data_IF_326874416125
#
_entry.id   IF_326874416125
#
_cell.length_a   1.000
_cell.length_b   1.000
_cell.length_c   1.000
_cell.angle_alpha   90.00
_cell.angle_beta   90.00
_cell.angle_gamma   90.00
#
_symmetry.space_group_name_H-M   'P 1'
#
loop_
_entity.id
_entity.type
_entity.pdbx_description
1 polymer ?
#
# COMPACT_ATOMS: atom_id res chain seq x y z
N UNK A 1 3.09 2.11 4.21
CA UNK A 1 4.71 2.92 4.15
C UNK A 1 4.53 3.94 3.40
N UNK A 2 4.76 5.37 3.88
CA UNK A 2 4.78 6.68 3.10
C UNK A 2 5.53 7.20 3.21
N UNK A 3 6.93 7.57 2.44
CA UNK A 3 8.33 8.56 2.47
C UNK A 3 7.74 10.01 1.61
N UNK A 4 8.68 10.71 2.01
CA UNK A 4 8.84 12.29 1.55
C UNK A 4 9.90 11.89 0.21
N UNK A 5 11.29 11.33 0.04
CA UNK A 5 11.50 10.81 -0.94
C UNK A 5 11.78 9.50 -1.45
N UNK A 6 12.13 9.35 -2.47
CA UNK A 6 12.42 8.04 -3.77
C UNK A 6 10.75 7.86 -4.71
N UNK A 7 11.33 7.17 -5.49
CA UNK A 7 10.70 7.08 -6.51
C UNK A 7 9.63 5.72 -6.24
N UNK A 8 9.33 4.78 -7.44
CA UNK A 8 8.31 3.78 -7.55
C UNK A 8 9.39 2.38 -7.86
N UNK A 9 10.99 2.92 -7.93
CA UNK A 9 11.93 2.13 -7.80
C UNK A 9 13.18 2.13 -6.43
N UNK A 10 12.08 2.97 -5.64
CA UNK A 10 12.65 2.88 -4.21
C UNK A 10 12.73 1.62 -3.28
N UNK A 11 13.67 1.86 -2.37
CA UNK A 11 13.66 0.80 -1.40
C UNK A 11 12.58 0.34 -0.59
N UNK A 12 11.76 1.63 -0.51
CA UNK A 12 10.19 1.60 0.27
C UNK A 12 9.83 0.56 -0.74
N UNK A 13 9.87 1.33 -1.97
CA UNK A 13 8.74 0.99 -2.99
C UNK A 13 8.57 -0.66 -3.27
N UNK A 14 9.79 -0.99 -3.54
CA UNK A 14 10.21 -2.34 -3.69
C UNK A 14 9.57 -3.65 -2.84
N UNK A 15 10.18 -2.77 -1.68
CA UNK A 15 9.54 -3.99 -0.12
C UNK A 15 8.58 -3.67 -0.24
N UNK A 16 7.85 -2.78 -0.06
CA UNK A 16 6.31 -2.56 -0.01
C UNK A 16 5.67 -3.71 -0.99
N UNK A 17 6.00 -3.45 -2.21
CA UNK A 17 5.37 -4.24 -3.38
C UNK A 17 5.54 -6.14 -2.88
N UNK A 18 6.69 -6.40 -2.44
CA UNK A 18 6.90 -7.58 -2.02
C UNK A 18 5.78 -8.30 -0.76
N UNK A 19 5.66 -7.23 -0.46
CA UNK A 19 4.99 -7.29 0.97
C UNK A 19 3.63 -7.49 0.43
N UNK A 20 2.93 -6.86 -0.27
CA UNK A 20 1.53 -6.28 -0.12
C UNK A 20 1.21 -5.14 0.51
N UNK A 21 2.11 -4.50 0.86
CA UNK A 21 1.83 -3.44 1.73
C UNK A 21 1.39 -2.37 0.83
N UNK A 22 0.65 -0.97 1.10
CA UNK A 22 0.48 0.05 0.28
C UNK A 22 0.97 0.90 0.38
N UNK A 23 1.93 1.66 -0.64
CA UNK A 23 3.45 2.21 -0.54
C UNK A 23 3.02 3.94 -1.37
N UNK A 24 3.26 5.00 -0.38
CA UNK A 24 3.04 6.01 -1.12
C UNK A 24 4.51 6.68 -0.89
N UNK A 25 5.46 6.69 -2.39
CA UNK A 25 6.48 6.91 -2.42
C UNK A 25 6.95 8.38 -2.71
N UNK A 26 7.78 9.24 -2.49
CA UNK A 26 8.29 10.28 -2.66
C UNK A 26 7.30 11.43 -2.76
N UNK A 27 6.41 11.62 -1.49
CA UNK A 27 5.68 12.61 -1.31
C UNK A 27 6.58 14.00 -0.97
N UNK A 28 6.79 14.62 -1.44
CA UNK A 28 7.97 15.98 -1.44
C UNK A 28 7.28 16.85 -0.44
N UNK A 29 5.58 16.85 -0.55
CA UNK A 29 5.16 17.78 0.35
C UNK A 29 5.03 17.41 1.85
N UNK A 30 5.25 16.37 2.20
CA UNK A 30 5.55 16.52 3.58
C UNK A 30 6.93 16.68 4.21
N UNK A 31 7.20 17.03 5.18
CA UNK A 31 8.11 17.31 6.07
C UNK A 31 8.56 16.68 7.06
N UNK A 32 9.12 15.80 7.52
CA UNK A 32 9.37 14.91 8.49
C UNK A 32 10.12 15.39 9.43
N UNK A 33 9.93 15.90 11.06
CA UNK A 33 10.70 16.68 12.10
C UNK A 33 10.94 15.25 12.96
N UNK A 34 11.64 14.50 12.89
CA UNK A 34 12.01 13.19 13.90
C UNK A 34 12.70 13.96 15.33
N UNK A 35 13.30 14.70 14.82
CA UNK A 35 13.74 15.49 17.09
C UNK A 35 12.12 15.14 17.34
N UNK A 36 11.02 16.15 16.75
CA UNK A 36 9.87 16.31 17.67
C UNK A 36 8.91 15.33 17.04
N UNK A 37 9.16 14.24 16.63
CA UNK A 37 8.32 13.44 16.30
C UNK A 37 7.05 13.68 15.52
N UNK A 38 7.16 14.86 14.48
CA UNK A 38 5.84 15.14 13.70
C UNK A 38 5.96 15.19 12.39
N UNK A 39 5.03 15.14 11.57
CA UNK A 39 4.89 14.87 10.50
C UNK A 39 4.18 16.33 9.93
N UNK A 40 4.65 17.74 8.52
CA UNK A 40 3.90 19.07 8.54
C UNK A 40 4.02 18.71 7.10
N UNK A 41 2.58 18.71 6.26
CA UNK A 41 2.02 19.18 5.48
C UNK A 41 0.74 20.14 5.19
N UNK A 42 0.99 20.76 4.06
CA UNK A 42 0.61 22.30 3.94
C UNK A 42 -0.19 22.78 5.17
N UNK A 43 0.97 22.93 6.25
CA UNK A 43 0.18 23.53 7.34
C UNK A 43 -0.28 22.87 8.33
N UNK A 44 -0.82 22.05 7.80
CA UNK A 44 -1.28 20.98 9.02
C UNK A 44 -0.02 20.29 9.48
N UNK A 45 0.07 19.83 11.17
CA UNK A 45 0.50 18.98 11.77
C UNK A 45 0.12 17.58 12.73
N UNK A 46 0.70 16.67 11.63
CA UNK A 46 0.32 15.26 12.46
C UNK A 46 1.20 15.03 13.69
N UNK A 47 1.29 14.42 14.68
CA UNK A 47 1.81 13.64 15.47
C UNK A 47 2.48 12.38 15.66
N UNK A 48 3.26 11.95 16.30
CA UNK A 48 3.49 10.77 16.37
C UNK A 48 1.74 10.26 16.92
N UNK A 49 1.27 9.18 16.30
CA UNK A 49 0.18 8.08 16.97
C UNK A 49 -1.14 8.50 16.20
N UNK A 50 -1.22 9.70 15.50
CA UNK A 50 -2.24 10.73 14.70
C UNK A 50 -2.23 9.17 13.44
N UNK A 51 -3.88 8.81 13.49
CA UNK A 51 -3.95 8.10 12.69
C UNK A 51 -3.58 9.27 10.94
N UNK A 52 -3.43 8.10 10.35
CA UNK A 52 -2.95 8.44 8.94
C UNK A 52 -4.04 6.87 7.84
N UNK A 53 -4.71 7.52 6.67
CA UNK A 53 -4.62 6.37 5.43
C UNK A 53 -3.88 6.79 4.39
N UNK A 54 -3.45 5.72 3.70
CA UNK A 54 -3.18 5.78 2.30
C UNK A 54 -3.65 5.21 1.05
N UNK A 55 -3.40 5.49 0.18
CA UNK A 55 -3.77 4.85 -0.92
C UNK A 55 -2.52 4.89 -1.82
N UNK A 56 -2.24 3.11 -1.82
CA UNK A 56 -0.84 2.90 -2.71
C UNK A 56 -1.11 2.62 -4.51
N UNK A 57 -2.09 2.87 -4.49
CA UNK A 57 -2.93 3.14 -6.19
C UNK A 57 -2.62 4.61 -6.67
N UNK A 58 -3.92 5.48 -6.05
CA UNK A 58 -3.43 6.74 -6.58
C UNK A 58 -2.30 7.71 -5.72
N UNK A 59 -1.86 7.08 -5.26
CA UNK A 59 -0.66 7.97 -4.31
C UNK A 59 -1.07 9.17 -3.13
N UNK A 60 -2.63 9.00 -2.86
CA UNK A 60 -2.88 10.55 -2.00
C UNK A 60 -2.81 9.47 -0.60
N UNK A 61 -2.80 10.08 0.20
CA UNK A 61 -2.51 10.49 1.93
C UNK A 61 -3.51 11.17 2.47
N UNK A 62 -4.66 10.73 3.52
CA UNK A 62 -5.62 11.22 3.90
C UNK A 62 -5.42 11.26 5.88
N UNK A 63 -6.25 12.16 6.44
CA UNK A 63 -5.50 12.45 8.09
C UNK A 63 -6.58 11.50 8.28
N UNK A 64 -6.46 10.99 9.52
CA UNK A 64 -7.56 10.18 9.89
C UNK A 64 -7.69 8.92 9.33
N UNK A 65 -8.88 8.17 10.01
CA UNK A 65 -8.77 6.37 9.69
C UNK A 65 -10.02 6.67 8.21
N UNK A 66 -9.96 6.31 6.77
CA UNK A 66 -10.66 5.47 6.51
C UNK A 66 -10.95 4.39 6.34
N UNK A 67 -12.65 4.06 6.40
CA UNK A 67 -13.14 2.97 6.25
C UNK A 67 -12.74 1.77 5.11
N UNK A 68 -12.48 0.42 5.68
CA UNK A 68 -12.04 -0.01 4.42
C UNK A 68 -12.91 -1.59 4.29
N UNK A 69 -13.48 -2.07 2.89
CA UNK A 69 -13.87 -3.05 3.35
C UNK A 69 -12.93 -3.99 2.38
N UNK A 70 -13.45 -5.10 3.80
CA UNK A 70 -12.75 -6.30 3.49
C UNK A 70 -13.35 -6.93 2.35
N UNK A 71 -12.40 -7.51 1.50
CA UNK A 71 -13.10 -8.04 0.43
C UNK A 71 -13.43 -9.33 0.47
N UNK A 72 -14.64 -10.32 -0.16
CA UNK A 72 -15.07 -10.65 -0.23
C UNK A 72 -14.98 -11.71 -1.55
N UNK A 73 -13.77 -12.64 -1.71
CA UNK A 73 -13.67 -13.91 -2.50
C UNK A 73 -15.08 -14.92 -2.78
N UNK A 74 -15.59 -15.02 -1.66
CA UNK A 74 -17.03 -15.69 -2.15
C UNK A 74 -18.28 -15.37 -2.51
N UNK A 75 -18.03 -13.99 -2.98
CA UNK A 75 -19.28 -12.81 -3.47
C UNK A 75 -18.47 -12.98 -5.45
N UNK A 76 -17.30 -13.39 -5.07
CA UNK A 76 -17.02 -12.84 -6.46
C UNK A 76 -16.20 -13.64 -7.58
N UNK A 77 -17.87 -14.59 -7.90
CA UNK A 77 -17.90 -15.68 -8.45
C UNK A 77 -17.62 -15.61 -9.68
N UNK A 78 -17.35 -14.67 -10.31
CA UNK A 78 -16.89 -14.13 -11.82
C UNK A 78 -15.35 -14.37 -11.47
N UNK A 79 -14.94 -14.18 -10.93
CA UNK A 79 -13.16 -13.64 -10.52
C UNK A 79 -12.98 -15.35 -10.03
N UNK A 80 -13.58 -16.09 -9.70
CA UNK A 80 -13.56 -17.59 -9.70
C UNK A 80 -13.52 -18.62 -10.34
N UNK A 81 -14.40 -17.97 -11.85
CA UNK A 81 -14.63 -18.97 -12.84
C UNK A 81 -13.74 -18.31 -13.73
N UNK A 82 -12.87 -17.13 -13.82
CA UNK A 82 -11.99 -16.95 -14.83
C UNK A 82 -10.81 -17.60 -14.33
N UNK A 83 -10.13 -17.64 -13.03
CA UNK A 83 -9.30 -18.30 -12.43
C UNK A 83 -9.12 -19.47 -12.57
N UNK A 84 -10.57 -20.31 -12.62
CA UNK A 84 -10.25 -21.42 -12.93
C UNK A 84 -10.01 -22.00 -14.61
N UNK A 85 -10.59 -21.36 -15.58
CA UNK A 85 -10.26 -21.27 -16.70
C UNK A 85 -9.05 -21.39 -16.74
N UNK A 86 -8.24 -19.87 -16.24
CA UNK A 86 -6.40 -20.01 -16.39
C UNK A 86 -5.89 -20.87 -16.46
N UNK A 87 -6.59 -21.32 -14.75
CA UNK A 87 -5.95 -23.16 -14.40
C UNK A 87 -5.99 -23.88 -15.10
N UNK A 88 -7.23 -24.10 -15.84
CA UNK A 88 -7.30 -25.07 -16.73
C UNK A 88 -6.31 -25.53 -18.17
N UNK A 89 -6.33 -24.16 -18.39
CA UNK A 89 -5.22 -23.46 -19.62
C UNK A 89 -3.47 -23.60 -19.26
N UNK A 90 -3.40 -23.39 -17.83
CA UNK A 90 -1.93 -23.17 -17.74
C UNK A 90 -1.14 -24.50 -17.62
N UNK A 91 0.47 -24.28 -18.45
CA UNK A 91 1.07 -25.71 -18.23
C UNK A 91 2.40 -25.13 -17.19
N UNK A 92 2.05 -23.82 -17.05
CA UNK A 92 3.32 -23.31 -16.11
C UNK A 92 2.58 -23.50 -14.45
N UNK A 93 3.62 -24.33 -13.74
CA UNK A 93 3.08 -24.12 -12.21
C UNK A 93 3.31 -22.69 -11.44
N UNK A 94 2.30 -22.11 -10.65
CA UNK A 94 1.78 -21.03 -9.96
C UNK A 94 2.32 -21.48 -8.46
N UNK A 95 3.69 -20.76 -8.01
CA UNK A 95 4.00 -21.54 -6.45
C UNK A 95 3.90 -19.78 -5.93
N UNK A 96 3.97 -19.73 -4.49
CA UNK A 96 4.43 -19.01 -3.92
C UNK A 96 5.69 -18.57 -2.85
N UNK A 97 6.27 -17.88 -3.01
CA UNK A 97 7.99 -17.65 -2.18
C UNK A 97 7.01 -17.72 -0.58
N UNK A 98 7.17 -17.96 0.61
CA UNK A 98 7.39 -17.88 1.72
C UNK A 98 7.71 -18.48 2.51
N UNK A 99 8.62 -17.41 3.35
CA UNK A 99 9.21 -17.32 4.65
C UNK A 99 8.38 -17.71 5.68
N UNK A 100 8.73 -18.80 6.70
CA UNK A 100 8.55 -18.77 8.09
C UNK A 100 8.79 -17.63 8.78
#
# INVERSE_FOLDING_TARGET
>A
ILTARGGSTSHAAVVARGLGLPCVAGCEAIRVDDAKRRLTVNGNVLKEMDPISIDGTTGEVFAGIIPTTAPNLAREKQLTALLSWADDIRRLEVWANADY
#
